data_IF_005009171564
#
_entry.id   IF_005009171564
#
_cell.length_a   1.000
_cell.length_b   1.000
_cell.length_c   1.000
_cell.angle_alpha   90.00
_cell.angle_beta   90.00
_cell.angle_gamma   90.00
#
_symmetry.space_group_name_H-M   'P 1'
#
loop_
_entity.id
_entity.type
_entity.pdbx_description
1 polymer ?
#
# COMPACT_ATOMS: atom_id res chain seq x y z
N UNK A 1 25.95 -5.79 13.48
CA UNK A 1 25.12 -5.62 12.06
C UNK A 1 25.44 -3.96 11.64
N UNK A 2 26.40 -4.25 10.67
CA UNK A 2 26.61 -3.00 10.03
C UNK A 2 24.98 -2.40 8.94
N UNK A 3 24.22 -1.22 9.22
CA UNK A 3 23.37 -0.81 8.67
C UNK A 3 23.70 0.21 7.72
N UNK A 4 23.54 0.52 6.77
CA UNK A 4 24.36 1.46 6.15
C UNK A 4 23.19 2.32 5.91
N UNK A 5 23.19 3.55 5.65
CA UNK A 5 22.63 4.51 6.07
C UNK A 5 22.43 4.77 4.45
N UNK A 6 21.27 6.03 4.15
CA UNK A 6 20.82 6.36 2.84
C UNK A 6 21.63 6.97 2.00
N UNK A 7 22.69 7.91 2.87
CA UNK A 7 23.54 8.51 2.25
C UNK A 7 24.77 7.81 1.49
N UNK A 8 25.08 6.97 2.23
CA UNK A 8 26.38 6.03 1.70
C UNK A 8 25.87 4.95 0.87
N UNK A 9 25.02 4.61 0.46
CA UNK A 9 24.16 3.92 -0.32
C UNK A 9 24.29 4.64 -1.55
N UNK A 10 23.58 5.42 -1.49
CA UNK A 10 23.58 7.05 -2.72
C UNK A 10 24.88 7.25 -3.07
N UNK A 11 25.64 7.59 -2.30
CA UNK A 11 27.02 8.09 -2.82
C UNK A 11 28.02 6.33 -3.42
N UNK A 12 27.94 5.46 -2.95
CA UNK A 12 28.19 3.92 -3.40
C UNK A 12 27.43 4.04 -5.00
N UNK A 13 26.18 4.64 -4.84
CA UNK A 13 25.50 4.20 -6.67
C UNK A 13 26.22 5.01 -7.45
N UNK A 14 26.05 6.56 -6.89
CA UNK A 14 27.00 7.77 -7.98
C UNK A 14 28.26 7.30 -7.95
N UNK A 15 28.98 6.64 -7.30
CA UNK A 15 29.92 6.28 -7.61
C UNK A 15 30.14 5.32 -8.67
N UNK A 16 29.45 4.65 -8.52
CA UNK A 16 28.74 3.05 -9.09
C UNK A 16 28.70 3.12 -11.03
N UNK A 17 27.49 4.36 -11.30
CA UNK A 17 26.71 5.01 -11.87
C UNK A 17 26.46 6.46 -11.73
N UNK A 18 27.92 6.84 -12.42
CA UNK A 18 27.65 8.56 -12.40
C UNK A 18 26.45 8.57 -12.85
N UNK A 19 26.58 10.36 -12.25
CA UNK A 19 25.00 10.81 -12.78
C UNK A 19 25.41 11.33 -13.83
N UNK A 20 24.45 11.68 -15.40
CA UNK A 20 24.50 12.27 -16.68
C UNK A 20 24.88 14.21 -15.89
N UNK A 21 25.86 14.40 -16.50
CA UNK A 21 26.29 16.21 -16.22
C UNK A 21 24.81 16.85 -17.23
N UNK A 22 23.93 16.38 -18.29
CA UNK A 22 23.02 16.96 -18.67
C UNK A 22 21.43 16.82 -18.63
N UNK A 23 20.78 18.26 -17.93
CA UNK A 23 19.92 17.88 -16.79
C UNK A 23 18.16 16.88 -17.21
N UNK A 24 18.65 16.93 -18.47
CA UNK A 24 17.48 15.34 -18.90
C UNK A 24 17.66 14.64 -19.11
N UNK A 25 18.96 13.80 -18.86
CA UNK A 25 19.63 12.73 -18.90
C UNK A 25 19.54 12.62 -17.42
N UNK A 26 20.08 13.52 -16.80
CA UNK A 26 19.85 13.77 -15.39
C UNK A 26 18.85 12.87 -14.55
N UNK A 27 17.36 13.88 -14.91
CA UNK A 27 16.14 13.24 -14.36
C UNK A 27 15.77 11.92 -15.19
N UNK A 28 16.21 11.60 -15.87
CA UNK A 28 15.84 10.18 -16.63
C UNK A 28 16.64 9.12 -15.87
N UNK A 29 18.00 9.35 -15.59
CA UNK A 29 18.45 8.60 -14.66
C UNK A 29 18.13 8.55 -13.24
N UNK A 30 17.22 9.56 -12.65
CA UNK A 30 17.18 9.37 -11.63
C UNK A 30 15.45 8.86 -11.73
N UNK A 31 14.22 8.76 -12.57
CA UNK A 31 13.78 8.03 -12.96
C UNK A 31 13.97 6.32 -12.62
N UNK A 32 14.67 6.58 -13.62
CA UNK A 32 14.96 5.04 -13.77
C UNK A 32 15.69 4.31 -12.64
N UNK A 33 16.45 4.98 -11.37
CA UNK A 33 17.39 4.45 -10.10
C UNK A 33 16.28 4.20 -9.65
N UNK A 34 15.17 5.43 -9.45
CA UNK A 34 13.88 5.27 -8.46
C UNK A 34 13.21 3.85 -9.02
N UNK A 35 12.65 3.26 -9.96
CA UNK A 35 12.41 2.48 -10.15
C UNK A 35 12.93 0.99 -9.57
N UNK A 36 14.11 0.72 -10.06
CA UNK A 36 14.90 -0.28 -10.02
C UNK A 36 15.21 -0.08 -7.88
N UNK A 37 15.15 0.65 -7.52
CA UNK A 37 15.03 0.54 -6.08
C UNK A 37 14.12 0.31 -5.11
N UNK A 38 12.85 0.86 -6.07
CA UNK A 38 11.09 0.05 -5.40
C UNK A 38 11.26 -1.83 -5.86
N UNK A 39 11.77 -1.45 -7.18
CA UNK A 39 11.76 -3.51 -7.04
C UNK A 39 12.74 -3.78 -6.28
N UNK A 40 13.54 -3.65 -6.09
CA UNK A 40 14.47 -4.02 -4.64
C UNK A 40 14.06 -3.97 -3.36
N UNK A 41 13.38 -2.95 -3.13
CA UNK A 41 12.85 -3.13 -2.02
C UNK A 41 11.68 -4.04 -1.91
N UNK A 42 10.90 -4.10 -3.10
CA UNK A 42 10.02 -4.99 -2.76
C UNK A 42 10.77 -6.83 -2.80
N UNK A 43 12.08 -7.21 -3.62
CA UNK A 43 12.32 -8.16 -3.40
C UNK A 43 12.69 -8.11 -1.43
N UNK A 44 13.25 -7.38 -1.04
CA UNK A 44 13.34 -7.63 0.53
C UNK A 44 12.71 -8.03 1.19
N UNK A 45 11.41 -6.95 1.10
CA UNK A 45 10.04 -6.95 1.89
C UNK A 45 9.47 -8.51 1.74
N UNK A 46 9.35 -8.97 0.49
CA UNK A 46 9.05 -10.50 0.39
C UNK A 46 9.96 -11.20 1.39
N UNK A 47 11.24 -11.08 0.88
CA UNK A 47 12.16 -12.01 1.60
C UNK A 47 11.99 -11.87 3.25
N UNK A 48 11.43 -10.69 3.66
CA UNK A 48 11.77 -10.13 5.35
C UNK A 48 10.43 -11.17 5.31
N UNK A 49 8.76 -11.35 4.54
CA UNK A 49 7.54 -11.75 4.93
C UNK A 49 8.15 -13.45 5.16
N UNK A 50 8.48 -14.06 4.21
CA UNK A 50 9.05 -15.39 4.00
C UNK A 50 9.59 -15.81 5.33
N UNK A 51 10.64 -15.29 5.74
CA UNK A 51 11.37 -15.44 6.90
C UNK A 51 10.66 -15.14 8.32
N UNK A 52 9.44 -14.03 8.53
CA UNK A 52 8.95 -14.04 9.26
C UNK A 52 7.57 -15.39 9.41
N UNK A 53 7.29 -15.69 8.95
CA UNK A 53 6.13 -16.57 8.27
C UNK A 53 7.14 -18.04 8.56
N UNK A 54 8.72 -18.28 8.09
CA UNK A 54 9.54 -19.36 8.34
C UNK A 54 9.33 -19.72 10.36
N UNK A 55 10.28 -17.87 10.83
CA UNK A 55 10.18 -17.78 12.27
C UNK A 55 8.89 -18.24 13.23
N UNK A 56 7.69 -17.47 12.48
CA UNK A 56 6.32 -18.27 13.52
C UNK A 56 5.75 -19.43 13.13
N UNK A 57 6.36 -20.08 12.33
CA UNK A 57 5.93 -21.63 11.96
C UNK A 57 6.77 -22.63 12.46
N UNK A 58 7.94 -21.97 12.80
CA UNK A 58 9.02 -22.71 13.80
C UNK A 58 9.09 -22.81 15.10
N UNK A 59 8.08 -21.60 15.72
CA UNK A 59 8.51 -21.49 16.74
C UNK A 59 9.64 -20.87 17.32
N UNK A 60 10.42 -20.01 16.17
CA UNK A 60 11.69 -19.81 16.60
C UNK A 60 11.98 -18.26 17.86
N UNK A 61 13.01 -18.66 18.54
CA UNK A 61 13.10 -17.53 19.46
C UNK A 61 14.76 -16.96 19.24
N UNK A 62 14.93 -15.74 19.32
CA UNK A 62 16.36 -15.26 19.55
C UNK A 62 16.89 -14.40 20.60
N UNK A 63 17.67 -14.78 21.23
CA UNK A 63 18.22 -13.79 22.72
C UNK A 63 18.70 -12.76 22.09
N UNK A 64 18.67 -11.92 20.79
CA UNK A 64 18.66 -11.05 20.64
C UNK A 64 17.34 -10.09 19.94
N UNK A 65 16.71 -10.69 19.87
CA UNK A 65 15.58 -10.53 18.59
C UNK A 65 13.97 -10.75 19.23
N UNK A 66 13.32 -9.62 19.04
CA UNK A 66 11.63 -10.02 19.39
C UNK A 66 11.11 -9.71 18.01
N UNK A 67 10.40 -10.93 17.61
CA UNK A 67 9.52 -10.62 16.22
C UNK A 67 7.75 -9.91 16.84
N UNK A 68 7.28 -8.58 16.86
CA UNK A 68 6.47 -7.84 17.05
C UNK A 68 5.50 -7.49 15.82
N UNK A 69 3.84 -8.09 16.38
CA UNK A 69 3.55 -7.75 15.45
C UNK A 69 3.28 -5.96 15.96
N UNK A 70 3.48 -5.24 14.46
CA UNK A 70 3.03 -3.92 14.86
C UNK A 70 1.16 -3.77 14.39
N UNK A 71 0.60 -3.09 14.80
CA UNK A 71 -0.84 -2.66 14.65
C UNK A 71 -1.28 -1.20 14.05
N UNK A 72 -1.58 -1.04 12.86
CA UNK A 72 -2.08 0.77 13.14
C UNK A 72 -3.86 1.11 13.12
N UNK A 73 -4.07 2.24 13.26
CA UNK A 73 -5.29 2.72 13.53
C UNK A 73 -5.83 2.94 12.25
N UNK A 74 -6.87 2.18 11.59
CA UNK A 74 -7.29 2.03 10.37
C UNK A 74 -9.11 2.71 10.52
N UNK A 75 -9.39 3.33 9.87
CA UNK A 75 -10.88 3.88 9.55
C UNK A 75 -11.49 2.53 8.60
N UNK A 76 -12.29 2.18 9.00
CA UNK A 76 -13.65 1.28 8.45
C UNK A 76 -14.68 1.59 8.51
N UNK A 77 -15.46 1.68 7.21
CA UNK A 77 -16.48 2.24 7.02
C UNK A 77 -17.20 1.41 7.00
N UNK A 78 -18.98 1.46 8.46
CA UNK A 78 -19.73 0.52 7.96
C UNK A 78 -20.70 0.70 6.91
N UNK A 79 -19.79 -0.10 5.59
CA UNK A 79 -20.70 -0.36 4.13
C UNK A 79 -22.12 -0.41 4.70
N UNK A 80 -23.02 -1.92 5.62
CA UNK A 80 -24.06 -1.89 5.41
C UNK A 80 -24.83 -1.00 5.61
N UNK A 81 -24.57 -0.07 7.04
CA UNK A 81 -25.21 1.30 7.23
C UNK A 81 -25.39 2.63 6.22
N UNK A 82 -24.30 2.45 5.66
CA UNK A 82 -24.19 3.60 5.10
C UNK A 82 -25.06 2.66 3.25
N UNK A 83 -25.24 2.04 2.62
CA UNK A 83 -26.08 1.41 2.25
C UNK A 83 -27.18 1.60 2.63
N UNK A 84 -28.06 0.77 3.49
CA UNK A 84 -29.26 1.30 3.84
C UNK A 84 -29.81 2.55 4.14
N UNK A 85 -28.84 3.81 4.57
CA UNK A 85 -29.22 5.24 4.58
C UNK A 85 -28.67 6.06 3.61
N UNK A 86 -27.79 5.65 2.90
CA UNK A 86 -27.87 6.37 2.19
C UNK A 86 -27.42 5.90 0.68
N UNK A 87 -28.08 5.08 0.27
CA UNK A 87 -27.85 4.77 -1.14
C UNK A 87 -27.46 5.13 -2.50
N UNK A 88 -27.86 6.42 -2.56
CA UNK A 88 -27.33 6.85 -3.51
C UNK A 88 -25.78 7.65 -4.04
N UNK A 89 -25.52 7.95 -2.60
CA UNK A 89 -24.20 8.50 -2.12
C UNK A 89 -22.81 6.93 -2.15
N UNK A 90 -24.07 5.95 -1.59
CA UNK A 90 -23.03 4.40 -1.20
C UNK A 90 -22.72 4.23 -2.89
N UNK A 91 -23.63 4.27 -3.75
CA UNK A 91 -23.78 3.60 -5.14
C UNK A 91 -22.18 4.54 -6.19
N UNK A 92 -22.21 5.96 -5.89
CA UNK A 92 -20.97 6.89 -6.01
C UNK A 92 -19.54 6.67 -5.55
N UNK A 93 -19.67 6.05 -4.04
CA UNK A 93 -18.25 5.60 -3.58
C UNK A 93 -18.01 4.22 -3.14
N UNK A 94 -18.96 3.36 -3.49
CA UNK A 94 -18.14 1.97 -4.24
C UNK A 94 -16.98 1.79 -4.79
N UNK A 95 -16.33 1.05 -4.29
CA UNK A 95 -14.95 0.37 -5.43
C UNK A 95 -15.68 -0.63 -6.09
N UNK A 96 -15.63 -0.25 -7.34
CA UNK A 96 -16.15 -1.50 -8.30
C UNK A 96 -15.46 -3.18 -8.08
N UNK A 97 -16.30 -4.13 -8.03
CA UNK A 97 -15.49 -5.52 -7.87
C UNK A 97 -15.03 -5.58 -9.16
N UNK A 98 -14.28 -6.80 -9.30
CA UNK A 98 -13.44 -7.12 -10.41
C UNK A 98 -14.38 -8.06 -11.17
N UNK A 99 -15.35 -8.82 -10.70
CA UNK A 99 -16.42 -9.16 -11.72
C UNK A 99 -17.29 -7.98 -12.32
N UNK A 100 -18.00 -6.64 -11.59
CA UNK A 100 -18.39 -5.95 -12.63
C UNK A 100 -17.90 -4.88 -13.10
N UNK A 101 -16.88 -4.82 -13.23
CA UNK A 101 -15.82 -4.12 -14.25
C UNK A 101 -15.66 -5.20 -14.95
N UNK A 102 -15.24 -6.14 -14.80
CA UNK A 102 -15.36 -7.19 -16.29
C UNK A 102 -16.32 -7.11 -17.05
N UNK A 103 -17.93 -6.91 -16.59
CA UNK A 103 -18.84 -6.45 -17.38
C UNK A 103 -19.13 -5.27 -18.18
N UNK A 104 -18.34 -4.26 -17.66
CA UNK A 104 -18.72 -3.00 -17.55
C UNK A 104 -17.32 -2.90 -18.94
N UNK A 105 -16.16 -3.09 -18.73
CA UNK A 105 -15.01 -3.23 -19.43
C UNK A 105 -15.11 -4.46 -20.22
N UNK A 106 -15.75 -5.06 -21.25
CA UNK A 106 -15.76 -6.04 -21.71
C UNK A 106 -15.24 -5.84 -23.51
N UNK A 107 -14.51 -5.00 -23.19
CA UNK A 107 -13.13 -5.09 -24.23
C UNK A 107 -11.60 -5.12 -23.40
N UNK A 108 -11.16 -5.96 -23.40
CA UNK A 108 -9.59 -5.79 -22.79
C UNK A 108 -9.04 -4.52 -22.96
N UNK A 109 -9.04 -3.78 -24.39
CA UNK A 109 -8.14 -2.28 -24.35
C UNK A 109 -8.82 -1.59 -23.64
N UNK A 110 -10.15 -1.86 -23.41
CA UNK A 110 -10.92 -0.59 -22.23
C UNK A 110 -9.94 -0.92 -20.72
N UNK A 111 -10.41 -2.40 -20.22
CA UNK A 111 -9.76 -2.60 -19.11
C UNK A 111 -8.08 -2.08 -18.81
N UNK A 112 -7.05 -2.05 -19.94
CA UNK A 112 -5.83 -1.67 -19.93
C UNK A 112 -5.92 -0.40 -19.38
N UNK A 113 -6.52 0.77 -20.66
CA UNK A 113 -7.05 1.73 -20.81
C UNK A 113 -7.46 2.19 -19.86
N UNK A 114 -8.24 2.19 -18.84
CA UNK A 114 -9.19 2.32 -17.30
C UNK A 114 -8.54 2.07 -16.25
N UNK A 115 -7.37 1.32 -16.75
CA UNK A 115 -6.63 0.98 -15.48
C UNK A 115 -5.82 1.66 -14.89
N UNK A 116 -5.04 2.33 -16.69
CA UNK A 116 -4.75 3.76 -16.23
C UNK A 116 -5.24 4.94 -15.62
N UNK A 117 -6.47 5.26 -15.90
CA UNK A 117 -7.10 6.13 -15.34
C UNK A 117 -7.76 6.00 -14.11
N UNK A 118 -8.26 4.77 -13.69
CA UNK A 118 -8.97 4.26 -12.57
C UNK A 118 -8.21 4.58 -11.52
N UNK A 119 -6.59 4.91 -11.49
CA UNK A 119 -5.72 4.27 -9.99
C UNK A 119 -6.15 3.60 -8.74
N UNK A 120 -6.42 2.26 -8.88
CA UNK A 120 -6.22 1.27 -8.41
C UNK A 120 -8.22 0.65 -7.48
N UNK A 121 -9.35 1.61 -8.33
CA UNK A 121 -10.31 1.08 -7.67
C UNK A 121 -10.71 0.05 -8.04
N UNK A 122 -10.47 -0.88 -8.22
CA UNK A 122 -10.88 -2.60 -8.37
C UNK A 122 -10.10 -3.18 -6.93
N UNK A 123 -11.16 -3.39 -6.02
CA UNK A 123 -10.85 -4.20 -4.99
C UNK A 123 -11.85 -5.35 -4.93
N UNK A 124 -11.30 -6.32 -4.26
CA UNK A 124 -11.79 -7.76 -4.32
C UNK A 124 -12.87 -7.83 -3.37
N UNK A 125 -13.13 -7.17 -2.55
CA UNK A 125 -14.19 -6.47 -1.53
C UNK A 125 -14.99 -5.22 -1.81
N UNK A 126 -15.94 -5.15 -1.55
CA UNK A 126 -16.50 -4.09 -1.40
C UNK A 126 -15.90 -3.46 -0.29
N UNK A 127 -15.48 -2.13 -0.68
CA UNK A 127 -15.05 -1.08 0.23
C UNK A 127 -15.55 -0.03 -0.56
N UNK A 128 -15.58 1.29 0.44
CA UNK A 128 -16.11 2.52 0.03
C UNK A 128 -14.69 3.46 -0.18
N UNK A 129 -14.69 4.66 -0.89
CA UNK A 129 -13.81 5.36 -0.65
C UNK A 129 -13.37 6.28 0.49
N UNK A 130 -12.98 6.31 1.51
CA UNK A 130 -12.57 7.35 2.83
C UNK A 130 -12.87 8.48 2.29
N UNK A 131 -12.04 8.62 1.31
CA UNK A 131 -11.32 10.18 0.98
C UNK A 131 -12.57 10.64 0.24
N UNK A 132 -13.46 10.13 -0.44
CA UNK A 132 -14.61 10.59 -1.34
C UNK A 132 -15.75 10.60 -0.04
N UNK A 133 -15.35 10.03 0.71
CA UNK A 133 -16.57 10.16 1.81
C UNK A 133 -16.29 11.18 3.06
N UNK A 134 -15.20 11.75 3.29
CA UNK A 134 -15.02 12.34 4.21
C UNK A 134 -14.87 13.61 3.65
N UNK A 135 -14.88 13.72 2.05
CA UNK A 135 -15.10 15.32 1.44
C UNK A 135 -17.15 15.30 1.27
N UNK A 136 -17.37 14.30 1.07
CA UNK A 136 -19.34 14.62 0.79
C UNK A 136 -19.73 14.33 2.19
N UNK A 137 -19.17 13.87 3.16
CA UNK A 137 -19.63 13.89 4.72
C UNK A 137 -18.91 14.97 5.46
N UNK A 138 -19.35 16.10 6.11
CA UNK A 138 -18.75 17.16 7.09
C UNK A 138 -19.06 16.31 8.29
N UNK A 139 -18.18 16.48 9.73
CA UNK A 139 -18.32 15.79 11.04
C UNK A 139 -19.32 16.44 11.21
N UNK A 140 -21.01 15.79 11.85
CA UNK A 140 -20.48 14.50 12.78
C UNK A 140 -21.39 13.43 11.61
N UNK A 141 -21.92 13.93 10.71
CA UNK A 141 -22.23 12.75 10.01
C UNK A 141 -21.47 11.73 9.60
N UNK A 142 -20.38 11.82 9.17
CA UNK A 142 -19.27 10.67 9.10
C UNK A 142 -18.70 9.86 9.84
N UNK A 143 -18.67 10.60 11.21
CA UNK A 143 -18.48 9.09 12.88
C UNK A 143 -19.65 8.58 13.02
N UNK A 144 -20.59 8.58 12.23
CA UNK A 144 -21.93 7.10 12.22
C UNK A 144 -21.48 6.38 11.33
N UNK A 145 -20.65 6.28 10.39
CA UNK A 145 -20.66 5.57 9.16
C UNK A 145 -18.85 4.97 9.09
N UNK A 146 -17.92 5.79 9.97
CA UNK A 146 -16.23 5.65 9.96
C UNK A 146 -16.63 5.04 11.43
N UNK A 147 -16.12 3.81 11.75
CA UNK A 147 -15.59 3.51 12.99
C UNK A 147 -13.48 3.38 12.87
N UNK A 148 -12.76 3.64 13.88
CA UNK A 148 -11.55 3.49 14.07
C UNK A 148 -11.44 1.79 14.50
N UNK A 149 -10.62 1.09 13.84
CA UNK A 149 -10.26 -0.55 14.59
C UNK A 149 -8.67 -0.02 14.66
N UNK A 150 -8.22 -1.14 15.32
CA UNK A 150 -6.86 -1.50 15.15
C UNK A 150 -6.93 -2.33 14.28
N UNK A 151 -6.17 -2.68 13.35
CA UNK A 151 -5.49 -3.45 11.92
C UNK A 151 -3.94 -4.17 11.79
N UNK A 152 -3.58 -5.27 12.06
CA UNK A 152 -2.13 -5.51 12.06
C UNK A 152 -1.87 -4.71 10.88
N UNK A 153 -0.71 -3.72 10.88
CA UNK A 153 0.10 -3.27 9.68
C UNK A 153 1.28 -3.97 8.83
N UNK A 154 1.57 -4.92 9.86
CA UNK A 154 2.72 -6.23 9.92
C UNK A 154 3.48 -6.83 10.69
N UNK A 155 4.53 -7.27 10.50
CA UNK A 155 5.76 -7.89 11.53
C UNK A 155 6.80 -6.71 11.63
N UNK A 156 7.31 -6.56 12.55
CA UNK A 156 9.02 -5.86 12.98
C UNK A 156 9.48 -6.54 13.64
N UNK A 157 11.17 -6.16 13.40
CA UNK A 157 11.86 -7.11 14.33
C UNK A 157 11.98 -5.81 14.92
N UNK A 158 12.72 -6.50 16.41
CA UNK A 158 12.93 -5.19 17.45
C UNK A 158 14.51 -5.67 18.31
N UNK A 159 15.22 -5.43 18.81
CA UNK A 159 16.36 -5.87 19.25
C UNK A 159 15.75 -5.77 21.11
N UNK A 160 16.20 -6.48 21.63
CA UNK A 160 15.82 -7.02 22.93
C UNK A 160 16.69 -6.03 23.80
N UNK A 161 16.35 -5.26 24.92
CA UNK A 161 16.48 -3.72 25.24
C UNK A 161 17.06 -4.84 26.71
#
# INVERSE_FOLDING_TARGET
>A
MTICDAAEIRAALEMAFPCPAEEYADAYFCQEMTKILAELAGFYAARFSETVDEIRAGGLESPEFVLRLEERRSKMVNVPLLRDEMPDLFSDLVFVSPADAGKLLSKKFLYDATKKLIKDRIVNYEQVNLKDLETRLPAPEFSRYVSERVVPKGYVIEVKS
#
